data_IF_402210894598
#
_entry.id   IF_402210894598
#
_cell.length_a   1.000
_cell.length_b   1.000
_cell.length_c   1.000
_cell.angle_alpha   90.00
_cell.angle_beta   90.00
_cell.angle_gamma   90.00
#
_symmetry.space_group_name_H-M   'P 1'
#
loop_
_entity.id
_entity.type
_entity.pdbx_description
1 polymer ?
#
# COMPACT_ATOMS: atom_id res chain seq x y z
N UNK A 1 56.15 18.11 24.83
CA UNK A 1 56.06 18.73 26.63
C UNK A 1 54.22 18.73 26.50
N UNK A 2 53.99 17.80 27.63
CA UNK A 2 53.13 17.63 28.88
C UNK A 2 52.25 19.09 28.88
N UNK A 3 50.77 18.73 29.34
CA UNK A 3 50.26 17.62 30.12
C UNK A 3 49.14 18.10 30.75
N UNK A 4 48.51 16.84 30.87
CA UNK A 4 47.38 16.42 32.10
C UNK A 4 46.42 17.54 32.48
N UNK A 5 44.94 18.13 33.01
CA UNK A 5 44.47 16.81 34.19
C UNK A 5 43.15 16.39 33.75
N UNK A 6 42.65 15.52 34.49
CA UNK A 6 41.42 14.62 34.49
C UNK A 6 40.79 15.36 36.10
N UNK A 7 39.63 15.26 36.15
CA UNK A 7 38.86 14.20 37.37
C UNK A 7 37.58 13.72 37.24
N UNK A 8 37.21 12.58 37.46
CA UNK A 8 36.13 11.82 38.01
C UNK A 8 35.24 12.13 38.63
N UNK A 9 34.10 11.73 38.48
CA UNK A 9 33.25 11.04 39.70
C UNK A 9 32.36 10.10 39.29
N UNK A 10 32.33 9.12 39.91
CA UNK A 10 30.59 7.67 39.66
C UNK A 10 30.47 7.36 41.17
N UNK A 11 29.10 7.40 41.08
CA UNK A 11 28.43 6.37 42.45
C UNK A 11 27.33 6.77 41.98
N UNK A 12 26.25 5.67 42.26
CA UNK A 12 25.92 4.71 42.87
C UNK A 12 24.86 3.32 42.40
N UNK A 13 25.62 2.20 42.88
CA UNK A 13 24.21 1.27 43.22
C UNK A 13 24.29 0.64 44.57
N UNK A 14 22.81 0.07 44.74
CA UNK A 14 22.18 -0.23 45.39
C UNK A 14 21.88 -1.74 45.68
N UNK A 15 22.64 -2.62 46.02
CA UNK A 15 21.76 -3.87 45.94
C UNK A 15 20.85 -4.40 46.80
N UNK A 16 19.75 -4.84 47.84
CA UNK A 16 19.05 -5.42 48.52
C UNK A 16 18.52 -7.13 48.37
N UNK A 17 18.49 -7.69 49.69
CA UNK A 17 19.42 -8.84 49.69
C UNK A 17 18.30 -9.89 50.27
N UNK A 18 18.00 -11.14 50.05
CA UNK A 18 17.49 -12.35 50.50
C UNK A 18 16.81 -12.28 51.91
N UNK A 19 15.60 -12.71 52.03
CA UNK A 19 15.77 -13.35 53.79
C UNK A 19 14.60 -14.38 53.54
N UNK A 20 15.29 -15.14 54.61
CA UNK A 20 15.17 -16.81 54.46
C UNK A 20 13.57 -16.95 55.52
N UNK A 21 13.05 -17.73 55.25
CA UNK A 21 12.14 -18.08 56.50
C UNK A 21 11.44 -19.61 56.19
N UNK A 22 12.20 -20.36 56.62
CA UNK A 22 11.79 -22.18 56.75
C UNK A 22 10.32 -22.44 57.71
N UNK A 23 9.67 -23.00 57.34
CA UNK A 23 8.13 -23.69 58.39
C UNK A 23 8.29 -25.05 57.63
N UNK A 24 8.60 -26.29 58.14
CA UNK A 24 8.55 -27.96 57.75
C UNK A 24 7.08 -28.02 58.67
N UNK A 25 6.82 -29.38 58.24
CA UNK A 25 6.06 -30.69 58.73
C UNK A 25 4.46 -30.66 57.87
N UNK A 26 4.04 -31.96 57.91
CA UNK A 26 4.26 -33.22 57.58
C UNK A 26 3.35 -34.01 56.93
N UNK A 27 4.40 -34.99 56.42
CA UNK A 27 3.65 -36.07 55.40
C UNK A 27 3.17 -37.08 55.98
N UNK A 28 2.12 -38.08 54.57
CA UNK A 28 1.78 -39.30 54.66
C UNK A 28 0.56 -39.99 55.18
N UNK A 29 0.07 -40.78 54.08
CA UNK A 29 -0.82 -41.93 53.72
C UNK A 29 -2.08 -41.95 54.42
N UNK A 30 -3.16 -42.61 53.90
CA UNK A 30 -3.36 -43.69 52.90
C UNK A 30 -4.36 -44.70 53.00
N UNK A 31 -4.98 -45.51 52.49
CA UNK A 31 -5.65 -46.50 52.11
C UNK A 31 -7.62 -46.47 53.06
N UNK A 32 -8.26 -46.63 52.06
CA UNK A 32 -8.81 -47.80 52.16
C UNK A 32 -9.90 -48.40 53.12
N UNK A 33 -11.14 -48.06 52.97
CA UNK A 33 -12.25 -48.83 53.78
C UNK A 33 -13.41 -49.00 53.17
N UNK A 34 -14.49 -49.60 52.74
CA UNK A 34 -15.49 -49.91 51.98
C UNK A 34 -16.49 -50.46 53.37
N UNK A 35 -18.26 -49.39 53.23
CA UNK A 35 -18.96 -49.84 53.61
C UNK A 35 -20.24 -49.38 53.04
N UNK A 36 -20.97 -50.18 52.97
CA UNK A 36 -21.83 -50.26 51.84
C UNK A 36 -23.10 -49.90 52.90
N UNK A 37 -24.65 -49.51 52.57
CA UNK A 37 -25.00 -48.61 51.93
C UNK A 37 -26.42 -48.08 52.07
N UNK A 38 -26.69 -46.59 52.63
CA UNK A 38 -27.93 -46.31 52.92
C UNK A 38 -29.49 -46.05 51.47
N UNK A 39 -30.40 -46.46 51.51
CA UNK A 39 -31.47 -46.71 50.98
C UNK A 39 -32.18 -45.13 50.41
N UNK A 40 -31.28 -44.18 49.77
CA UNK A 40 -32.46 -42.98 49.57
C UNK A 40 -31.55 -42.64 48.15
N UNK A 41 -31.35 -43.49 46.89
CA UNK A 41 -30.89 -42.48 45.74
C UNK A 41 -31.57 -43.62 44.08
N UNK A 42 -32.75 -44.10 44.78
CA UNK A 42 -33.46 -44.95 43.80
C UNK A 42 -34.48 -44.11 42.77
N UNK A 43 -34.68 -42.80 43.61
CA UNK A 43 -35.82 -41.90 43.04
C UNK A 43 -35.72 -40.44 42.18
N UNK A 44 -34.20 -40.83 42.47
CA UNK A 44 -33.42 -39.61 41.56
C UNK A 44 -32.71 -40.07 39.93
N UNK A 45 -32.50 -40.91 40.01
CA UNK A 45 -31.68 -41.52 38.98
C UNK A 45 -32.47 -42.41 37.12
N UNK A 46 -34.64 -42.76 37.44
CA UNK A 46 -35.00 -42.74 36.55
C UNK A 46 -35.71 -41.17 36.11
N UNK A 47 -35.50 -40.05 36.69
CA UNK A 47 -36.08 -38.65 36.08
C UNK A 47 -34.85 -37.93 34.93
N UNK A 48 -33.65 -37.99 35.47
CA UNK A 48 -32.63 -38.20 34.99
C UNK A 48 -32.05 -39.29 33.29
N UNK A 49 -32.59 -40.33 32.94
CA UNK A 49 -32.55 -40.53 31.94
C UNK A 49 -33.79 -40.60 31.09
N UNK A 50 -34.70 -40.19 31.61
CA UNK A 50 -36.02 -40.00 30.33
C UNK A 50 -35.71 -39.04 29.93
N UNK A 51 -35.40 -37.56 30.83
CA UNK A 51 -34.74 -36.19 30.16
C UNK A 51 -33.91 -36.47 29.30
N UNK A 52 -32.41 -36.71 29.43
CA UNK A 52 -31.73 -37.09 28.67
C UNK A 52 -31.65 -37.64 27.15
N UNK A 53 -32.95 -38.96 27.22
CA UNK A 53 -33.68 -39.34 26.28
C UNK A 53 -34.78 -38.76 25.44
N UNK A 54 -35.45 -37.78 26.13
CA UNK A 54 -36.16 -36.46 25.16
C UNK A 54 -35.00 -35.10 24.90
N UNK A 55 -34.36 -34.74 25.42
CA UNK A 55 -33.16 -33.87 24.91
C UNK A 55 -32.30 -34.61 23.16
N UNK A 56 -32.35 -35.58 23.64
CA UNK A 56 -31.10 -36.28 22.37
C UNK A 56 -32.05 -36.24 21.00
N UNK A 57 -33.56 -37.20 21.31
CA UNK A 57 -34.40 -37.20 20.50
C UNK A 57 -34.84 -35.84 19.90
N UNK A 58 -35.15 -35.12 20.94
CA UNK A 58 -35.37 -33.24 19.91
C UNK A 58 -34.33 -33.00 19.28
N UNK A 59 -33.21 -33.00 19.52
CA UNK A 59 -31.94 -32.73 18.97
C UNK A 59 -32.06 -33.28 17.64
N UNK A 60 -32.27 -34.13 17.94
CA UNK A 60 -32.06 -35.45 16.36
C UNK A 60 -33.05 -34.52 15.40
N UNK A 61 -34.10 -34.53 15.78
CA UNK A 61 -35.60 -34.48 15.06
C UNK A 61 -35.38 -32.98 14.66
N UNK A 62 -34.60 -32.05 15.78
CA UNK A 62 -34.43 -30.60 14.79
C UNK A 62 -33.01 -30.70 13.93
N UNK A 63 -32.45 -31.70 14.11
CA UNK A 63 -31.29 -31.90 12.83
C UNK A 63 -32.06 -32.45 11.79
N UNK A 64 -32.95 -33.34 12.07
CA UNK A 64 -33.57 -33.64 10.62
C UNK A 64 -34.58 -32.59 9.89
N UNK A 65 -35.30 -31.87 10.77
CA UNK A 65 -36.33 -30.85 10.12
C UNK A 65 -34.84 -29.82 9.51
N UNK A 66 -33.53 -29.50 10.08
CA UNK A 66 -32.76 -28.92 9.42
C UNK A 66 -32.76 -29.37 7.75
N UNK A 67 -31.94 -30.58 7.93
CA UNK A 67 -31.69 -31.46 6.58
C UNK A 67 -32.51 -31.56 5.43
N UNK A 68 -33.89 -31.62 6.22
CA UNK A 68 -35.37 -31.83 5.49
C UNK A 68 -35.54 -30.64 4.63
N UNK A 69 -35.36 -28.97 4.78
CA UNK A 69 -35.63 -27.48 4.41
C UNK A 69 -35.16 -27.13 3.24
N UNK A 70 -33.94 -27.67 2.53
CA UNK A 70 -32.92 -27.74 2.18
C UNK A 70 -33.24 -28.51 0.85
N UNK A 71 -33.86 -28.75 -0.07
CA UNK A 71 -34.39 -29.68 -1.50
C UNK A 71 -35.30 -28.48 -1.97
N UNK A 72 -35.18 -27.16 -2.37
CA UNK A 72 -35.42 -26.24 -3.41
C UNK A 72 -34.64 -25.96 -4.46
N UNK A 73 -35.50 -26.62 -5.83
CA UNK A 73 -33.96 -26.28 -7.14
C UNK A 73 -33.39 -24.93 -6.87
N UNK A 74 -31.89 -25.27 -6.99
CA UNK A 74 -31.24 -24.30 -7.67
C UNK A 74 -31.54 -23.68 -9.27
N UNK A 75 -32.25 -22.92 -9.16
CA UNK A 75 -32.27 -21.34 -9.80
C UNK A 75 -31.15 -20.54 -9.79
N UNK A 76 -30.76 -20.14 -10.30
CA UNK A 76 -29.16 -19.69 -10.45
C UNK A 76 -28.95 -18.58 -9.95
N UNK A 77 -28.04 -18.53 -9.08
CA UNK A 77 -28.15 -16.84 -8.30
C UNK A 77 -26.46 -16.84 -9.14
N UNK A 78 -26.44 -15.94 -9.74
CA UNK A 78 -25.41 -15.39 -10.60
C UNK A 78 -24.54 -14.58 -8.78
N UNK A 79 -23.27 -15.57 -9.33
CA UNK A 79 -21.78 -15.21 -8.68
C UNK A 79 -21.79 -13.81 -9.46
N UNK A 80 -21.80 -12.99 -8.56
CA UNK A 80 -21.70 -10.95 -8.56
C UNK A 80 -20.44 -11.49 -8.50
N UNK A 81 -19.37 -11.77 -9.95
CA UNK A 81 -18.38 -11.22 -10.17
C UNK A 81 -18.20 -9.79 -9.88
N UNK A 82 -16.48 -9.53 -9.16
CA UNK A 82 -16.71 -8.15 -8.60
C UNK A 82 -15.54 -7.81 -9.63
N UNK A 83 -16.24 -6.51 -10.40
CA UNK A 83 -15.48 -5.21 -11.16
C UNK A 83 -14.78 -5.87 -12.67
N UNK A 84 -15.13 -6.77 -13.23
CA UNK A 84 -14.02 -7.01 -14.59
C UNK A 84 -15.03 -7.25 -15.82
N UNK A 85 -16.32 -7.41 -15.37
CA UNK A 85 -17.14 -7.89 -16.37
C UNK A 85 -17.34 -6.78 -17.82
N UNK A 86 -17.38 -5.69 -17.01
CA UNK A 86 -17.63 -4.55 -17.91
C UNK A 86 -17.08 -4.62 -19.51
N UNK A 87 -15.92 -5.17 -19.85
CA UNK A 87 -15.01 -4.88 -20.75
C UNK A 87 -15.05 -5.98 -21.94
N UNK A 88 -16.16 -6.75 -21.72
CA UNK A 88 -16.24 -7.83 -22.70
C UNK A 88 -17.60 -7.89 -23.69
N UNK A 89 -17.52 -7.08 -24.27
CA UNK A 89 -18.60 -7.10 -25.29
C UNK A 89 -17.89 -7.09 -26.63
N UNK A 90 -18.51 -8.59 -27.09
CA UNK A 90 -18.06 -9.25 -28.28
C UNK A 90 -19.35 -8.77 -29.17
N UNK A 91 -19.06 -8.44 -30.39
CA UNK A 91 -19.61 -7.58 -31.39
C UNK A 91 -21.57 -8.54 -31.38
N UNK A 92 -22.54 -7.54 -31.96
CA UNK A 92 -23.63 -7.63 -32.16
C UNK A 92 -24.79 -7.37 -31.24
N UNK A 93 -24.73 -6.46 -29.99
CA UNK A 93 -25.80 -5.91 -29.91
C UNK A 93 -25.40 -4.13 -29.97
N UNK A 94 -26.57 -3.41 -30.44
CA UNK A 94 -26.33 -1.78 -30.17
C UNK A 94 -27.02 -1.60 -28.99
N UNK A 95 -26.33 -1.84 -27.86
CA UNK A 95 -27.01 -1.38 -26.59
C UNK A 95 -25.59 -0.48 -26.26
N UNK A 96 -25.91 1.16 -26.52
CA UNK A 96 -24.55 1.96 -25.97
C UNK A 96 -24.56 1.60 -24.79
N UNK A 97 -24.01 0.88 -24.19
CA UNK A 97 -23.41 0.56 -22.77
C UNK A 97 -22.81 2.05 -22.53
N UNK A 98 -22.96 3.32 -22.07
CA UNK A 98 -21.89 4.23 -21.40
C UNK A 98 -21.42 4.09 -20.50
N UNK A 99 -19.79 3.84 -20.42
CA UNK A 99 -19.00 3.95 -19.42
C UNK A 99 -18.96 5.12 -18.74
N UNK A 100 -19.32 5.17 -17.39
CA UNK A 100 -18.82 6.62 -16.61
C UNK A 100 -17.57 6.12 -16.02
N UNK A 101 -17.52 7.72 -16.31
CA UNK A 101 -15.98 7.97 -15.39
C UNK A 101 -15.88 7.93 -14.16
N UNK A 102 -15.15 7.35 -13.37
CA UNK A 102 -15.10 7.10 -12.13
C UNK A 102 -14.02 7.64 -11.37
N UNK A 103 -14.86 8.70 -10.59
CA UNK A 103 -13.95 9.67 -9.57
C UNK A 103 -13.60 9.00 -8.02
N UNK A 104 -13.69 7.85 -7.81
CA UNK A 104 -13.70 7.67 -6.63
C UNK A 104 -12.40 6.15 -6.57
N UNK A 105 -11.19 6.97 -6.71
CA UNK A 105 -10.06 6.23 -6.80
C UNK A 105 -9.03 5.83 -5.41
N UNK A 106 -8.10 5.32 -5.29
CA UNK A 106 -7.60 4.90 -4.03
C UNK A 106 -6.16 3.96 -4.84
N UNK A 107 -4.96 5.31 -4.95
CA UNK A 107 -3.73 4.77 -5.78
C UNK A 107 -2.76 4.68 -4.61
N UNK A 108 -2.61 2.80 -3.90
CA UNK A 108 -1.42 2.83 -3.79
C UNK A 108 -0.29 2.50 -3.82
N UNK A 109 0.47 4.07 -3.57
CA UNK A 109 1.81 4.19 -4.00
C UNK A 109 2.50 3.28 -3.98
N UNK A 110 3.36 2.55 -4.19
CA UNK A 110 4.62 2.11 -3.90
C UNK A 110 6.15 2.52 -4.34
N UNK A 111 7.44 2.01 -3.39
CA UNK A 111 7.84 2.91 -3.85
C UNK A 111 9.24 2.53 -4.88
N UNK A 112 9.81 3.78 -5.62
CA UNK A 112 10.47 3.34 -6.65
C UNK A 112 9.93 2.32 -8.01
N UNK A 113 8.56 2.60 -8.32
CA UNK A 113 7.98 1.99 -8.71
C UNK A 113 7.26 2.70 -10.08
N UNK A 114 7.94 3.86 -10.07
CA UNK A 114 7.52 4.87 -10.87
C UNK A 114 6.10 5.97 -10.70
N UNK A 115 5.93 5.56 -9.36
CA UNK A 115 4.12 5.59 -8.65
C UNK A 115 4.44 6.96 -8.66
N UNK A 116 5.49 7.65 -8.11
CA UNK A 116 5.21 9.57 -8.31
C UNK A 116 4.81 10.08 -9.80
N UNK A 117 4.80 9.35 -10.97
CA UNK A 117 4.25 9.98 -12.33
C UNK A 117 2.82 9.61 -11.97
N UNK A 118 2.40 8.53 -11.64
CA UNK A 118 0.71 8.16 -11.84
C UNK A 118 0.34 8.72 -10.39
N UNK A 119 1.12 9.26 -9.52
CA UNK A 119 0.03 9.94 -8.80
C UNK A 119 -0.21 11.23 -9.47
N UNK A 120 0.94 12.02 -9.91
CA UNK A 120 0.36 12.78 -11.22
C UNK A 120 -0.73 12.95 -11.76
N UNK A 121 -0.86 11.46 -12.48
CA UNK A 121 -1.71 11.37 -13.41
C UNK A 121 -2.78 11.51 -12.29
N UNK A 122 -3.29 10.75 -11.03
CA UNK A 122 -4.62 11.19 -10.55
C UNK A 122 -4.78 12.58 -9.93
N UNK A 123 -3.77 13.20 -9.15
CA UNK A 123 -3.68 14.16 -8.85
C UNK A 123 -4.33 15.30 -10.04
N UNK A 124 -3.58 15.50 -11.01
CA UNK A 124 -3.80 16.07 -12.31
C UNK A 124 -5.52 15.89 -12.54
N UNK A 125 -5.62 14.45 -12.75
CA UNK A 125 -7.14 14.89 -12.83
C UNK A 125 -8.19 14.90 -11.79
N UNK A 126 -8.10 15.21 -10.28
CA UNK A 126 -8.49 15.50 -9.76
C UNK A 126 -8.53 16.95 -9.22
N UNK A 127 -7.05 17.39 -9.45
CA UNK A 127 -6.97 19.08 -9.99
C UNK A 127 -8.12 19.37 -10.87
N UNK A 128 -7.93 18.87 -12.23
CA UNK A 128 -9.08 19.00 -13.30
C UNK A 128 -10.88 19.46 -13.16
N UNK A 129 -10.71 18.23 -12.13
CA UNK A 129 -12.16 18.06 -11.79
C UNK A 129 -12.41 18.69 -10.61
N UNK A 130 -11.92 19.20 -9.65
CA UNK A 130 -12.06 19.37 -8.38
C UNK A 130 -12.48 18.82 -7.59
N UNK A 131 -12.19 17.68 -7.41
CA UNK A 131 -11.96 16.35 -6.66
C UNK A 131 -11.65 16.51 -5.10
N UNK A 132 -11.86 16.04 -4.36
CA UNK A 132 -11.50 15.67 -2.82
C UNK A 132 -10.02 15.05 -2.58
N UNK A 133 -9.11 15.44 -2.60
CA UNK A 133 -7.83 14.77 -2.08
C UNK A 133 -7.35 14.25 -1.39
N UNK A 134 -7.00 13.18 -0.65
CA UNK A 134 -6.96 12.49 0.57
C UNK A 134 -5.17 13.09 0.27
N UNK A 135 -5.34 14.45 1.21
CA UNK A 135 -3.52 14.87 1.61
C UNK A 135 -3.30 14.81 2.92
N UNK A 136 -2.06 14.45 3.63
CA UNK A 136 -1.11 14.70 5.00
C UNK A 136 -1.32 16.01 5.56
N UNK A 137 -1.20 15.83 6.49
CA UNK A 137 -0.86 16.79 7.83
C UNK A 137 0.05 17.94 7.29
N UNK A 138 0.02 18.79 6.96
CA UNK A 138 0.68 20.38 6.44
C UNK A 138 2.25 20.76 6.43
N UNK A 139 2.20 19.49 7.53
CA UNK A 139 4.26 19.53 7.48
C UNK A 139 4.86 18.03 7.52
N UNK A 140 3.76 17.17 6.54
CA UNK A 140 4.01 15.98 6.19
C UNK A 140 3.54 15.44 4.95
N UNK A 141 4.54 14.92 4.27
CA UNK A 141 4.30 14.16 2.62
C UNK A 141 4.32 12.81 2.57
N UNK A 142 3.95 12.23 3.86
CA UNK A 142 2.78 11.57 3.67
C UNK A 142 1.98 11.03 4.74
N UNK A 143 1.42 9.61 4.26
CA UNK A 143 0.88 9.41 5.86
C UNK A 143 1.36 8.08 6.13
N UNK A 144 1.85 8.57 7.72
CA UNK A 144 2.84 7.56 8.26
C UNK A 144 3.91 7.14 7.48
N UNK A 145 3.96 5.75 7.40
CA UNK A 145 5.64 5.19 6.90
C UNK A 145 7.01 5.77 8.14
N UNK A 146 7.15 4.33 8.83
CA UNK A 146 6.91 3.35 8.98
C UNK A 146 5.36 2.74 9.27
N UNK A 147 4.74 3.64 10.04
CA UNK A 147 3.23 3.06 10.66
C UNK A 147 2.27 3.13 9.44
N UNK A 148 1.50 1.94 10.31
CA UNK A 148 0.42 1.89 8.91
C UNK A 148 -0.73 3.12 8.52
N UNK A 149 -1.34 3.12 7.45
CA UNK A 149 -2.23 4.33 7.45
C UNK A 149 -3.07 3.81 8.81
N UNK A 150 -3.29 5.51 9.11
CA UNK A 150 -4.52 5.48 10.30
C UNK A 150 -5.50 6.92 10.23
N UNK A 151 -6.68 6.91 9.82
CA UNK A 151 -7.82 7.94 9.30
C UNK A 151 -6.99 9.44 10.13
N UNK A 152 -7.00 9.25 11.06
CA UNK A 152 -6.16 10.18 11.99
C UNK A 152 -5.26 11.32 11.91
N UNK A 153 -4.44 10.25 10.41
CA UNK A 153 -3.59 11.18 9.86
C UNK A 153 -3.79 12.11 8.79
N UNK A 154 -4.61 12.29 8.36
CA UNK A 154 -5.89 12.94 7.58
C UNK A 154 -6.04 14.54 8.23
N UNK A 155 -6.10 16.12 7.66
CA UNK A 155 -6.20 16.93 8.24
C UNK A 155 -7.61 17.22 8.55
N UNK A 156 -8.49 16.52 7.73
CA UNK A 156 -9.63 17.58 8.27
C UNK A 156 -10.67 16.36 8.79
N UNK A 157 -10.45 14.94 9.25
CA UNK A 157 -10.47 14.09 10.32
C UNK A 157 -10.49 14.68 11.62
N UNK A 158 -9.12 15.54 11.83
CA UNK A 158 -9.11 16.65 12.79
C UNK A 158 -9.36 18.11 13.21
N UNK A 159 -10.50 18.12 12.42
CA UNK A 159 -11.44 19.29 12.36
C UNK A 159 -13.04 19.12 12.55
N UNK A 160 -13.87 19.55 13.34
CA UNK A 160 -15.26 19.20 13.94
C UNK A 160 -15.94 19.29 13.06
N UNK A 161 -15.58 18.99 11.79
CA UNK A 161 -16.91 18.78 11.30
C UNK A 161 -18.00 18.07 11.15
N UNK A 162 -19.27 18.13 11.43
CA UNK A 162 -20.61 17.73 11.75
C UNK A 162 -20.57 16.31 10.44
N UNK A 163 -19.91 16.43 9.47
CA UNK A 163 -20.32 15.47 8.21
C UNK A 163 -18.38 15.12 8.19
N UNK A 164 -18.41 13.40 8.16
CA UNK A 164 -17.57 12.99 7.33
C UNK A 164 -17.24 13.26 6.20
N UNK A 165 -15.86 13.74 6.00
CA UNK A 165 -15.51 13.99 4.52
C UNK A 165 -15.45 12.87 3.55
N UNK A 166 -15.74 12.55 2.24
CA UNK A 166 -15.42 11.34 1.32
C UNK A 166 -14.82 11.86 0.75
N UNK A 167 -13.55 11.38 0.18
CA UNK A 167 -11.99 11.46 -0.53
C UNK A 167 -12.61 10.88 -1.94
N UNK A 168 -12.47 11.80 -2.79
CA UNK A 168 -12.65 11.27 -3.94
C UNK A 168 -10.78 10.76 -4.70
N UNK A 169 -10.01 11.18 -4.01
CA UNK A 169 -8.55 10.69 -4.99
C UNK A 169 -7.63 10.33 -3.66
N UNK A 170 -7.24 9.23 -3.30
CA UNK A 170 -6.47 8.88 -2.60
C UNK A 170 -5.35 8.64 -3.49
N UNK A 171 -3.72 9.13 -3.22
CA UNK A 171 -2.68 8.61 -4.23
C UNK A 171 -1.30 8.73 -3.61
N UNK A 172 -1.35 9.69 -2.08
CA UNK A 172 -0.43 10.30 -1.35
C UNK A 172 0.46 9.05 -0.73
N UNK A 173 2.05 9.17 -1.02
CA UNK A 173 2.70 7.74 0.00
C UNK A 173 2.31 7.36 1.08
N UNK A 174 1.75 6.13 1.51
CA UNK A 174 1.39 5.48 2.66
C UNK A 174 2.00 4.06 3.19
N UNK A 175 1.54 3.59 4.05
CA UNK A 175 1.55 1.97 4.06
C UNK A 175 -0.16 1.31 4.26
N UNK A 176 0.16 0.59 4.02
CA UNK A 176 -1.29 0.35 3.26
C UNK A 176 -2.18 -0.71 4.63
N UNK A 177 -3.65 0.25 5.02
CA UNK A 177 -4.18 -0.13 5.81
C UNK A 177 -5.44 -0.59 5.00
N UNK A 178 -5.71 -1.01 4.34
CA UNK A 178 -7.64 -1.73 3.62
C UNK A 178 -8.25 -1.11 4.54
N UNK A 179 -8.62 -1.64 5.71
CA UNK A 179 -9.05 -1.33 6.76
C UNK A 179 -9.78 0.19 7.22
N UNK A 180 -8.51 0.81 7.24
CA UNK A 180 -8.72 2.57 7.66
C UNK A 180 -8.84 3.12 5.86
N UNK A 181 -8.19 2.92 5.22
CA UNK A 181 -8.55 3.27 3.60
C UNK A 181 -10.41 3.05 3.28
N UNK A 182 -10.90 1.95 3.82
CA UNK A 182 -12.03 1.74 3.68
C UNK A 182 -13.09 2.66 4.74
N UNK A 183 -12.83 3.49 5.66
CA UNK A 183 -13.58 4.49 6.57
C UNK A 183 -12.90 6.02 5.68
N UNK A 184 -12.62 6.18 5.27
CA UNK A 184 -12.96 7.44 4.18
C UNK A 184 -12.75 7.84 2.85
N UNK A 185 -12.62 6.71 2.17
CA UNK A 185 -13.06 6.27 0.58
C UNK A 185 -14.46 6.13 0.34
N UNK A 186 -15.15 6.14 -0.95
CA UNK A 186 -16.72 5.87 -1.49
C UNK A 186 -16.58 4.35 -1.39
N UNK A 187 -18.05 3.11 -0.91
CA UNK A 187 -17.64 1.91 -1.00
C UNK A 187 -17.46 1.65 -3.24
N UNK A 188 -17.82 2.55 -3.95
CA UNK A 188 -17.52 2.16 -4.88
C UNK A 188 -16.29 3.11 -5.58
N UNK A 189 -14.92 3.11 -5.00
CA UNK A 189 -13.55 3.54 -4.95
C UNK A 189 -13.31 2.37 -5.71
N UNK A 190 -12.12 2.63 -6.51
CA UNK A 190 -11.70 1.84 -7.64
C UNK A 190 -10.18 2.00 -6.69
N UNK A 191 -9.74 0.65 -6.56
CA UNK A 191 -8.33 0.07 -5.89
C UNK A 191 -7.60 -0.03 -6.86
N UNK A 192 -6.36 0.77 -6.73
CA UNK A 192 -5.35 0.51 -8.12
C UNK A 192 -3.71 0.41 -7.45
N UNK A 193 -2.78 -0.19 -7.59
CA UNK A 193 -1.40 -0.22 -7.67
C UNK A 193 -0.39 -0.35 -8.32
N UNK A 194 0.87 -0.20 -8.24
CA UNK A 194 1.46 -0.78 -8.77
C UNK A 194 2.78 -1.01 -8.37
N UNK A 195 3.23 -2.19 -9.07
CA UNK A 195 4.66 -3.04 -8.96
C UNK A 195 5.82 -3.13 -9.93
N UNK A 196 6.93 -3.10 -9.33
CA UNK A 196 8.34 -3.06 -10.31
C UNK A 196 9.16 -4.69 -10.09
N UNK A 197 9.97 -5.28 -10.97
CA UNK A 197 10.70 -5.71 -10.86
C UNK A 197 11.44 -5.52 -9.38
N UNK A 198 11.53 -7.05 -8.48
CA UNK A 198 12.38 -6.28 -7.18
C UNK A 198 13.40 -6.30 -7.04
N UNK A 199 14.28 -6.42 -8.13
CA UNK A 199 15.96 -6.08 -8.38
C UNK A 199 16.25 -4.94 -8.79
N UNK A 200 15.14 -4.17 -9.87
CA UNK A 200 15.69 -2.75 -10.43
C UNK A 200 14.86 -1.62 -9.43
N UNK A 201 13.96 -2.25 -8.58
CA UNK A 201 13.66 -1.19 -7.57
C UNK A 201 14.42 -1.41 -6.36
N UNK A 202 15.20 -2.43 -5.91
CA UNK A 202 16.31 -2.44 -5.13
C UNK A 202 17.11 -1.40 -5.26
N UNK A 203 17.64 -2.04 -6.44
CA UNK A 203 18.97 -1.80 -6.91
C UNK A 203 18.14 0.42 -7.04
N UNK A 204 17.40 0.47 -7.10
CA UNK A 204 16.95 1.91 -7.34
C UNK A 204 16.65 2.57 -6.28
N UNK A 205 15.96 1.75 -5.44
CA UNK A 205 16.03 2.23 -4.04
C UNK A 205 17.51 2.26 -2.96
N UNK A 206 18.48 1.73 -3.36
CA UNK A 206 19.60 1.57 -3.22
C UNK A 206 20.81 2.56 -3.56
N UNK A 207 20.69 3.42 -4.35
CA UNK A 207 21.25 4.68 -4.66
C UNK A 207 19.86 6.04 -3.88
N UNK A 208 19.29 5.70 -4.44
CA UNK A 208 18.47 6.92 -3.99
C UNK A 208 18.01 7.56 -2.37
N UNK A 209 18.38 6.33 -1.29
CA UNK A 209 17.71 6.41 -0.42
C UNK A 209 19.24 6.26 0.38
N UNK A 210 20.52 6.46 -0.15
CA UNK A 210 21.81 6.15 0.10
C UNK A 210 21.83 5.07 1.10
N UNK A 211 21.46 3.78 0.32
CA UNK A 211 21.56 2.31 1.29
C UNK A 211 22.81 1.42 1.79
N UNK A 212 23.89 2.41 0.84
CA UNK A 212 25.14 2.06 0.88
C UNK A 212 25.66 2.73 2.37
N UNK A 213 24.92 3.68 2.81
CA UNK A 213 25.54 4.53 4.21
C UNK A 213 24.81 3.59 5.15
N UNK A 214 23.86 3.05 5.04
CA UNK A 214 23.25 2.20 6.01
C UNK A 214 23.77 0.98 5.96
N UNK A 215 23.95 0.43 5.44
CA UNK A 215 24.91 -1.23 5.01
C UNK A 215 26.46 -0.99 5.57
N UNK A 216 26.86 0.27 5.44
CA UNK A 216 28.40 0.36 5.17
C UNK A 216 28.46 -0.49 4.05
N UNK A 217 28.38 -1.03 2.80
CA UNK A 217 28.79 -1.85 1.66
C UNK A 217 28.29 -0.81 0.22
N UNK A 218 29.14 -1.74 -0.69
CA UNK A 218 28.05 -1.97 -1.85
C UNK A 218 27.32 -2.62 -2.42
N UNK A 219 26.68 -1.86 -3.20
CA UNK A 219 25.67 -2.94 -3.72
C UNK A 219 26.05 -4.24 -3.79
N UNK A 220 26.88 -4.40 -4.47
CA UNK A 220 27.91 -5.42 -5.12
C UNK A 220 28.23 -6.37 -3.74
N UNK A 221 29.09 -5.38 -3.05
CA UNK A 221 29.30 -5.81 -2.04
C UNK A 221 28.47 -6.78 -0.79
N UNK A 222 27.41 -6.34 -0.70
CA UNK A 222 26.05 -6.29 0.15
C UNK A 222 25.92 -8.17 -0.67
N UNK A 223 25.56 -8.30 -1.63
CA UNK A 223 25.48 -9.15 -2.52
C UNK A 223 26.15 -10.65 -2.96
N UNK A 224 27.54 -9.97 -2.71
CA UNK A 224 28.77 -10.96 -2.67
C UNK A 224 28.91 -12.14 -1.31
N UNK A 225 28.96 -10.79 -0.19
CA UNK A 225 29.26 -11.49 1.08
C UNK A 225 28.50 -11.30 2.14
N UNK A 226 26.68 -11.18 2.05
CA UNK A 226 25.75 -11.43 2.41
C UNK A 226 24.50 -11.99 1.63
N UNK A 227 25.19 -13.17 0.39
CA UNK A 227 23.98 -13.47 0.27
C UNK A 227 22.65 -14.31 0.81
N UNK A 228 23.04 -14.67 2.33
CA UNK A 228 21.81 -15.47 2.95
C UNK A 228 20.71 -14.35 3.25
N UNK A 229 19.39 -14.75 3.34
CA UNK A 229 18.34 -14.04 3.65
C UNK A 229 18.08 -13.77 5.10
N UNK A 230 19.31 -14.54 5.67
CA UNK A 230 19.08 -14.77 7.38
C UNK A 230 20.21 -14.02 8.88
N UNK A 231 21.05 -13.21 7.26
CA UNK A 231 22.77 -12.59 7.87
C UNK A 231 21.40 -11.24 8.34
N UNK A 232 22.05 -11.31 9.81
CA UNK A 232 21.69 -10.11 10.84
C UNK A 232 21.71 -8.77 10.36
N UNK A 233 22.45 -8.31 8.87
CA UNK A 233 22.91 -7.14 8.39
C UNK A 233 21.33 -6.77 7.76
N UNK A 234 20.67 -7.70 7.37
CA UNK A 234 19.26 -7.98 6.50
C UNK A 234 18.23 -7.18 7.60
N UNK A 235 18.55 -7.31 8.57
CA UNK A 235 17.19 -7.03 10.26
C UNK A 235 16.91 -5.87 10.08
N UNK A 236 18.33 -4.75 9.88
CA UNK A 236 17.59 -3.34 9.94
C UNK A 236 17.05 -2.82 8.71
N UNK A 237 16.16 -1.90 8.79
CA UNK A 237 15.53 -0.92 7.56
C UNK A 237 16.16 0.59 7.94
N UNK A 238 16.31 1.05 6.74
CA UNK A 238 17.28 2.81 6.74
C UNK A 238 15.54 3.36 6.98
N UNK A 239 16.00 3.63 8.58
CA UNK A 239 14.37 5.03 8.96
C UNK A 239 13.68 3.86 9.71
N UNK A 240 13.56 2.46 9.87
CA UNK A 240 13.14 1.66 10.09
C UNK A 240 11.70 1.47 8.77
N UNK A 241 12.22 2.36 7.80
CA UNK A 241 11.27 2.53 6.18
C UNK A 241 11.81 1.90 5.28
N UNK A 242 13.50 1.94 4.73
CA UNK A 242 13.32 1.57 3.52
C UNK A 242 14.28 0.17 3.53
N UNK A 243 14.13 -1.01 2.94
CA UNK A 243 14.75 -1.93 3.28
C UNK A 243 14.63 -3.31 1.80
N UNK A 244 15.05 -4.33 2.38
CA UNK A 244 14.40 -5.63 1.53
C UNK A 244 12.73 -5.43 1.65
N UNK A 245 12.22 -5.90 0.20
CA UNK A 245 10.69 -6.27 0.37
C UNK A 245 9.79 -5.27 0.29
N UNK A 246 10.38 -4.14 -0.25
CA UNK A 246 9.92 -3.03 0.28
C UNK A 246 8.50 -2.71 -0.67
N UNK A 247 8.00 -3.44 -1.93
CA UNK A 247 6.69 -3.73 -1.74
C UNK A 247 5.79 -4.12 -1.28
N UNK A 248 6.51 -5.32 -0.40
CA UNK A 248 5.46 -5.54 0.52
C UNK A 248 5.03 -5.12 1.53
N UNK A 249 6.20 -4.96 2.09
CA UNK A 249 6.26 -3.88 2.91
C UNK A 249 5.45 -2.28 2.84
N UNK A 250 5.38 -1.93 2.03
CA UNK A 250 4.22 -1.01 1.33
C UNK A 250 2.84 -1.14 1.06
N UNK A 251 2.68 -2.32 0.77
CA UNK A 251 1.44 -2.92 0.52
C UNK A 251 0.62 -3.69 1.96
N UNK A 252 1.81 -3.47 3.23
CA UNK A 252 1.34 -3.71 4.46
C UNK A 252 1.22 -4.87 5.13
N UNK A 253 2.20 -5.79 4.30
CA UNK A 253 2.89 -7.02 5.35
C UNK A 253 3.87 -6.63 6.32
N UNK A 254 3.56 -7.88 7.45
CA UNK A 254 4.38 -7.25 8.68
C UNK A 254 5.70 -7.84 8.32
N UNK A 255 7.09 -7.15 8.99
CA UNK A 255 8.74 -7.42 8.29
C UNK A 255 8.78 -9.03 9.19
N UNK A 256 8.03 -9.16 9.78
CA UNK A 256 8.39 -10.83 10.33
C UNK A 256 7.70 -11.73 9.50
N UNK A 257 6.56 -11.46 8.54
CA UNK A 257 6.50 -12.65 7.78
C UNK A 257 6.63 -12.58 6.70
N UNK A 258 7.79 -11.51 6.44
CA UNK A 258 8.26 -11.57 4.58
C UNK A 258 9.00 -13.22 4.39
N UNK A 259 9.56 -14.06 5.50
CA UNK A 259 9.94 -15.06 5.20
C UNK A 259 8.78 -16.20 5.11
N UNK A 260 8.18 -16.16 5.37
CA UNK A 260 6.99 -17.09 5.74
C UNK A 260 6.22 -16.86 4.22
N UNK A 261 6.11 -18.14 3.66
CA UNK A 261 5.58 -18.20 2.54
C UNK A 261 4.42 -18.52 2.31
N UNK A 262 4.09 -19.18 3.13
CA UNK A 262 2.32 -19.38 3.11
C UNK A 262 1.70 -18.18 4.00
N UNK A 263 2.46 -17.14 4.81
CA UNK A 263 1.89 -15.96 5.12
C UNK A 263 2.05 -15.11 3.79
N UNK A 264 3.14 -15.22 3.03
CA UNK A 264 2.71 -14.37 1.27
C UNK A 264 2.12 -14.68 0.55
N UNK A 265 1.53 -16.13 0.17
CA UNK A 265 0.47 -16.67 -0.87
C UNK A 265 -0.45 -16.42 -0.28
N UNK A 266 -1.59 -16.45 1.11
CA UNK A 266 -2.61 -15.63 1.55
C UNK A 266 -2.62 -14.07 1.19
N UNK A 267 -1.15 -13.76 1.70
CA UNK A 267 -1.62 -12.01 1.37
C UNK A 267 -1.67 -11.64 -0.25
N UNK A 268 -0.91 -12.60 -1.42
CA UNK A 268 -1.18 -12.34 -2.46
C UNK A 268 -2.78 -12.86 -2.75
N UNK A 269 -3.39 -13.43 -2.29
CA UNK A 269 -4.88 -13.52 -2.51
C UNK A 269 -5.78 -12.54 -1.91
N UNK A 270 -5.21 -11.92 -0.82
CA UNK A 270 -6.03 -10.77 0.10
C UNK A 270 -5.43 -9.71 -1.09
N UNK A 271 -4.68 -8.91 -1.46
CA UNK A 271 -4.07 -8.29 -2.48
C UNK A 271 -5.40 -8.01 -4.03
N UNK A 272 -5.75 -9.58 -4.58
CA UNK A 272 -6.29 -9.69 -5.52
C UNK A 272 -7.30 -9.33 -5.83
N UNK A 273 -8.37 -9.92 -3.77
CA UNK A 273 -9.20 -9.38 -3.94
C UNK A 273 -9.64 -7.78 -3.33
N UNK A 274 -8.52 -7.20 -3.42
CA UNK A 274 -8.71 -5.98 -2.92
C UNK A 274 -8.29 -4.70 -4.17
N UNK A 275 -7.65 -5.11 -5.16
CA UNK A 275 -7.11 -4.49 -6.07
C UNK A 275 -7.56 -4.61 -7.41
N UNK A 276 -8.27 -3.69 -8.02
CA UNK A 276 -8.95 -3.97 -8.88
C UNK A 276 -7.73 -4.28 -10.27
N UNK A 277 -6.93 -3.56 -10.45
CA UNK A 277 -5.76 -3.65 -10.89
C UNK A 277 -4.61 -3.06 -10.18
N UNK A 278 -3.47 -4.24 -10.78
CA UNK A 278 -2.34 -3.97 -10.35
C UNK A 278 -1.50 -3.55 -11.38
N UNK A 279 -1.02 -2.86 -11.51
CA UNK A 279 -0.26 -2.09 -13.15
C UNK A 279 1.27 -2.86 -12.45
N UNK A 280 2.54 -3.18 -13.62
CA UNK A 280 3.30 -3.50 -13.75
C UNK A 280 4.53 -2.47 -13.93
N UNK A 281 5.20 -1.65 -13.54
CA UNK A 281 6.16 -0.73 -14.26
C UNK A 281 6.98 -0.74 -15.33
N UNK A 282 7.31 -2.12 -15.66
CA UNK A 282 8.15 -2.33 -17.15
C UNK A 282 6.77 -3.08 -18.12
N UNK A 283 5.77 -3.04 -17.77
CA UNK A 283 4.81 -2.77 -18.78
C UNK A 283 4.24 -1.68 -18.95
N UNK A 284 4.39 -0.68 -18.48
CA UNK A 284 3.49 0.66 -18.46
C UNK A 284 2.72 1.05 -19.25
N UNK A 285 3.18 0.92 -20.76
CA UNK A 285 2.02 1.38 -21.70
C UNK A 285 0.47 0.33 -21.73
N UNK A 286 0.96 -1.01 -21.28
CA UNK A 286 0.01 -1.90 -21.17
C UNK A 286 -1.29 -1.61 -20.08
N UNK A 287 -0.35 -0.96 -19.24
CA UNK A 287 -0.88 -1.12 -17.41
C UNK A 287 -1.67 0.58 -17.82
N UNK A 288 -1.68 1.70 -18.60
CA UNK A 288 -1.78 2.64 -18.40
C UNK A 288 -3.43 2.77 -19.74
N UNK A 289 -3.38 1.60 -20.94
CA UNK A 289 -4.29 1.35 -21.85
C UNK A 289 -5.30 0.78 -20.77
N UNK A 290 -5.19 -0.22 -20.07
CA UNK A 290 -5.72 -0.91 -18.93
C UNK A 290 -6.40 0.07 -17.94
N UNK A 291 -5.86 0.96 -17.04
CA UNK A 291 -5.94 1.55 -16.39
C UNK A 291 -7.32 2.81 -17.04
N UNK A 292 -6.93 2.90 -18.19
CA UNK A 292 -7.87 4.25 -18.83
C UNK A 292 -9.28 3.53 -18.95
N UNK A 293 -9.42 2.45 -19.44
CA UNK A 293 -10.22 1.64 -19.68
C UNK A 293 -11.11 1.24 -18.57
N UNK A 294 -10.39 0.60 -17.17
CA UNK A 294 -11.15 0.70 -16.03
C UNK A 294 -11.79 1.95 -15.09
N UNK A 295 -11.12 3.07 -15.62
CA UNK A 295 -11.55 4.33 -14.83
C UNK A 295 -12.17 5.09 -16.16
N UNK A 296 -12.88 4.60 -16.78
CA UNK A 296 -13.44 5.07 -18.23
C UNK A 296 -13.03 6.83 -18.83
N UNK A 297 -11.59 7.03 -18.32
CA UNK A 297 -10.75 8.44 -18.36
C UNK A 297 -10.47 8.20 -20.16
N UNK A 298 -10.18 9.51 -20.38
CA UNK A 298 -9.73 10.19 -21.85
C UNK A 298 -8.56 9.76 -21.63
N UNK A 299 -7.87 9.47 -23.29
CA UNK A 299 -6.21 8.99 -23.26
C UNK A 299 -5.65 10.20 -22.46
N UNK A 300 -5.87 11.78 -22.56
CA UNK A 300 -5.12 12.54 -21.59
C UNK A 300 -5.13 12.88 -20.58
N UNK A 301 -5.93 12.46 -19.70
CA UNK A 301 -6.17 11.60 -18.41
C UNK A 301 -5.14 10.72 -18.16
N UNK A 302 -4.67 9.66 -18.74
CA UNK A 302 -3.64 8.98 -18.44
C UNK A 302 -2.54 8.98 -19.00
N UNK A 303 -2.02 10.37 -19.69
CA UNK A 303 -0.79 10.60 -20.44
C UNK A 303 0.41 10.82 -18.94
N UNK A 304 1.05 9.86 -19.07
CA UNK A 304 2.54 10.06 -18.04
C UNK A 304 3.21 10.69 -18.64
N UNK A 305 3.91 11.71 -18.07
CA UNK A 305 5.52 12.10 -18.01
C UNK A 305 6.47 11.36 -17.11
N UNK A 306 7.50 10.74 -18.23
CA UNK A 306 8.50 9.87 -17.00
C UNK A 306 9.54 10.87 -16.40
N UNK A 307 8.86 11.74 -15.30
CA UNK A 307 8.97 12.33 -14.28
C UNK A 307 10.50 11.21 -13.84
N UNK A 308 11.56 11.69 -12.91
CA UNK A 308 13.08 11.50 -12.56
C UNK A 308 13.51 9.94 -12.98
N UNK A 309 13.73 10.65 -13.95
CA UNK A 309 14.69 9.68 -15.04
C UNK A 309 16.11 9.51 -14.40
N UNK A 310 16.39 8.41 -13.30
CA UNK A 310 18.08 8.34 -12.66
C UNK A 310 19.02 9.30 -13.66
N UNK A 311 20.24 9.89 -12.77
CA UNK A 311 21.27 10.21 -13.67
C UNK A 311 22.09 9.05 -13.91
N UNK A 312 23.18 9.13 -15.07
CA UNK A 312 23.82 8.03 -15.35
C UNK A 312 25.02 7.33 -14.89
N UNK A 313 25.10 8.04 -13.78
CA UNK A 313 26.20 7.50 -12.73
C UNK A 313 25.86 6.33 -12.37
N UNK A 314 24.75 6.07 -11.99
CA UNK A 314 24.31 4.77 -11.14
C UNK A 314 23.80 3.78 -11.82
N UNK A 315 23.20 4.20 -13.28
CA UNK A 315 22.49 2.99 -14.18
C UNK A 315 24.29 1.95 -14.24
N UNK A 316 24.95 2.69 -13.62
CA UNK A 316 26.45 2.00 -13.88
C UNK A 316 26.91 0.89 -12.56
N UNK A 317 26.13 1.25 -11.56
CA UNK A 317 26.55 0.08 -10.49
C UNK A 317 25.28 -1.15 -10.77
N UNK A 318 24.24 -0.92 -11.34
CA UNK A 318 23.26 -1.95 -11.53
C UNK A 318 24.33 -2.85 -13.28
N UNK A 319 24.68 -2.23 -14.22
CA UNK A 319 25.27 -2.84 -15.24
C UNK A 319 26.78 -3.79 -14.73
N UNK A 320 26.96 -3.34 -13.08
CA UNK A 320 28.11 -4.48 -12.90
C UNK A 320 27.55 -5.44 -12.23
N UNK A 321 26.17 -5.71 -12.02
CA UNK A 321 25.54 -7.23 -10.70
C UNK A 321 26.01 -8.12 -12.08
N UNK A 322 26.40 -8.65 -12.31
CA UNK A 322 26.17 -10.73 -12.67
C UNK A 322 24.94 -11.62 -12.77
N UNK A 323 24.93 -12.42 -13.58
CA UNK A 323 23.59 -12.96 -13.18
C UNK A 323 23.46 -14.16 -11.84
N UNK A 324 24.57 -14.49 -11.06
CA UNK A 324 24.36 -14.41 -9.49
C UNK A 324 24.13 -13.64 -8.96
N UNK A 325 24.77 -12.15 -8.91
CA UNK A 325 23.91 -11.19 -7.95
C UNK A 325 22.54 -11.13 -8.15
N UNK A 326 22.07 -10.94 -9.24
CA UNK A 326 20.69 -11.03 -9.70
C UNK A 326 20.02 -11.91 -8.77
N UNK A 327 20.70 -13.24 -8.85
CA UNK A 327 19.24 -14.20 -8.47
C UNK A 327 19.22 -14.15 -7.35
N UNK A 328 20.77 -13.78 -6.25
CA UNK A 328 21.01 -13.43 -5.08
C UNK A 328 19.86 -12.40 -4.69
N UNK A 329 19.88 -11.12 -5.44
CA UNK A 329 18.71 -10.22 -4.68
C UNK A 329 17.10 -10.41 -4.95
N UNK A 330 17.10 -11.33 -5.99
CA UNK A 330 15.95 -12.31 -6.12
C UNK A 330 15.57 -12.80 -5.01
N UNK A 331 16.79 -13.40 -4.24
CA UNK A 331 16.25 -14.44 -2.81
C UNK A 331 16.06 -13.39 -1.85
N UNK A 332 16.66 -12.71 -1.30
CA UNK A 332 16.42 -11.65 -0.68
C UNK A 332 15.44 -10.96 -0.57
N UNK A 333 14.56 -10.38 -2.06
CA UNK A 333 13.59 -10.06 -1.90
C UNK A 333 12.50 -10.56 -2.51
N UNK A 334 12.61 -12.47 -1.64
CA UNK A 334 11.64 -13.30 -2.49
C UNK A 334 10.19 -13.14 -1.83
N UNK A 335 9.78 -12.10 -0.69
CA UNK A 335 8.34 -12.14 -1.01
C UNK A 335 7.83 -11.07 -2.09
N UNK A 336 8.45 -9.89 -2.14
CA UNK A 336 8.45 -9.24 -3.33
C UNK A 336 8.61 -9.60 -5.04
N UNK A 337 9.07 -10.55 -4.98
CA UNK A 337 9.73 -11.53 -5.67
C UNK A 337 8.44 -12.28 -6.28
N UNK A 338 7.77 -13.19 -5.26
CA UNK A 338 6.23 -14.03 -4.94
C UNK A 338 5.10 -12.90 -5.85
N UNK A 339 5.34 -11.86 -5.39
CA UNK A 339 4.21 -10.84 -5.64
C UNK A 339 4.35 -10.41 -6.93
N UNK A 340 5.68 -10.04 -7.47
CA UNK A 340 5.87 -9.47 -8.61
C UNK A 340 5.38 -10.68 -9.90
N UNK A 341 5.84 -11.84 -9.47
CA UNK A 341 5.47 -13.10 -10.62
C UNK A 341 3.74 -13.32 -10.70
N UNK A 342 3.09 -13.36 -9.37
CA UNK A 342 1.55 -13.48 -9.61
C UNK A 342 0.87 -12.44 -10.23
N UNK A 343 1.38 -10.95 -10.26
CA UNK A 343 0.76 -9.74 -10.57
C UNK A 343 0.90 -9.52 -11.99
N UNK A 344 2.21 -9.82 -12.42
CA UNK A 344 2.70 -10.11 -13.28
C UNK A 344 1.88 -10.69 -14.53
N UNK A 345 1.68 -12.23 -13.86
CA UNK A 345 0.91 -13.30 -14.85
C UNK A 345 -0.44 -12.63 -15.08
N UNK A 346 -1.19 -12.09 -13.63
CA UNK A 346 -2.74 -11.80 -13.49
C UNK A 346 -2.67 -10.26 -14.97
N UNK A 347 -1.87 -9.76 -15.06
CA UNK A 347 -1.46 -8.41 -16.30
C UNK A 347 -1.27 -9.33 -17.37
N UNK A 348 -1.21 -10.22 -17.39
CA UNK A 348 -0.63 -10.86 -19.08
C UNK A 348 -2.05 -11.82 -19.33
N UNK A 349 -2.97 -11.90 -18.17
CA UNK A 349 -3.93 -12.42 -18.55
C UNK A 349 -5.04 -11.33 -18.47
N UNK A 350 -4.43 -10.41 -18.14
CA UNK A 350 -5.85 -9.20 -18.76
C UNK A 350 -5.60 -8.36 -20.52
N UNK A 351 -4.63 -8.39 -20.11
CA UNK A 351 -3.58 -8.01 -21.75
C UNK A 351 -4.36 -9.31 -22.80
N UNK A 352 -4.32 -10.14 -22.49
CA UNK A 352 -5.27 -11.32 -23.59
C UNK A 352 -6.50 -11.41 -23.72
N UNK A 353 -7.06 -10.77 -22.18
CA UNK A 353 -8.52 -10.23 -22.44
C UNK A 353 -8.52 -9.03 -23.38
N UNK A 354 -8.30 -7.90 -23.14
CA UNK A 354 -8.48 -6.94 -23.90
C UNK A 354 -8.30 -6.93 -25.65
N UNK A 355 -7.52 -8.09 -26.00
CA UNK A 355 -7.09 -8.18 -27.55
C UNK A 355 -6.11 -7.93 -27.75
N UNK A 356 -4.81 -8.35 -28.29
CA UNK A 356 -4.04 -8.02 -29.28
C UNK A 356 -3.73 -6.70 -29.93
N UNK A 357 -4.38 -6.57 -31.23
CA UNK A 357 -4.83 -5.74 -32.08
C UNK A 357 -4.95 -4.58 -31.52
N UNK A 358 -6.26 -4.55 -30.46
CA UNK A 358 -6.58 -3.64 -29.45
C UNK A 358 -5.62 -2.74 -28.60
N UNK A 359 -4.88 -4.02 -28.00
CA UNK A 359 -3.98 -3.22 -26.92
C UNK A 359 -2.77 -2.40 -27.96
N UNK A 360 -2.75 -2.70 -29.16
CA UNK A 360 -1.67 -2.48 -30.08
C UNK A 360 -1.71 -1.67 -30.49
N UNK A 361 -2.88 -0.95 -30.71
CA UNK A 361 -3.93 0.15 -31.23
C UNK A 361 -3.92 1.71 -30.04
N UNK A 362 -4.35 1.15 -28.52
CA UNK A 362 -4.49 2.01 -27.51
C UNK A 362 -3.12 2.52 -26.96
N UNK A 363 -1.78 1.42 -27.46
CA UNK A 363 -0.43 2.07 -27.12
C UNK A 363 -0.05 2.83 -28.08
N UNK A 364 -0.58 2.67 -29.31
CA UNK A 364 0.09 3.48 -30.34
C UNK A 364 -0.65 5.04 -30.24
N UNK A 365 -2.33 5.08 -29.97
CA UNK A 365 -2.55 6.13 -29.63
C UNK A 365 -2.30 6.65 -28.38
N UNK A 366 -1.39 6.38 -27.48
CA UNK A 366 -1.35 7.07 -26.28
C UNK A 366 0.55 7.21 -26.32
N UNK A 367 1.13 6.60 -27.07
CA UNK A 367 2.45 7.19 -27.14
C UNK A 367 2.30 8.60 -28.49
N UNK A 368 1.55 8.03 -29.27
CA UNK A 368 1.36 9.44 -30.17
C UNK A 368 0.94 10.67 -28.87
N UNK A 369 0.06 10.41 -28.53
CA UNK A 369 -0.63 11.51 -27.29
C UNK A 369 0.43 12.16 -26.15
N UNK A 370 0.77 10.78 -25.43
CA UNK A 370 2.21 11.40 -24.63
C UNK A 370 3.50 11.90 -25.24
N UNK A 371 4.07 12.16 -26.75
CA UNK A 371 4.63 12.49 -27.33
C UNK A 371 4.13 13.86 -27.17
N UNK A 372 2.87 14.27 -28.20
CA UNK A 372 2.02 15.91 -28.31
C UNK A 372 2.29 16.61 -27.15
N UNK A 373 2.01 16.30 -26.23
CA UNK A 373 1.71 16.74 -24.50
C UNK A 373 3.44 17.31 -24.77
N UNK A 374 4.54 16.18 -24.83
CA UNK A 374 5.84 16.32 -23.94
C UNK A 374 6.44 17.45 -24.81
N UNK A 375 6.16 17.69 -26.60
CA UNK A 375 6.48 18.59 -27.03
C UNK A 375 6.35 19.64 -26.98
N UNK A 376 4.70 19.55 -26.33
CA UNK A 376 3.32 20.99 -25.93
C UNK A 376 4.22 21.52 -24.90
N UNK A 377 4.70 20.83 -23.85
CA UNK A 377 4.69 21.40 -22.50
C UNK A 377 6.59 21.46 -22.45
N UNK A 378 7.34 20.61 -22.80
CA UNK A 378 8.32 20.72 -22.54
C UNK A 378 9.60 21.38 -23.12
N UNK A 379 10.16 22.35 -22.90
CA UNK A 379 11.39 22.96 -23.68
C UNK A 379 12.73 21.91 -23.19
N UNK A 380 13.14 21.44 -22.08
CA UNK A 380 14.15 21.35 -21.93
C UNK A 380 14.43 20.07 -20.10
N UNK A 381 14.73 19.46 -20.56
CA UNK A 381 15.01 18.33 -19.41
C UNK A 381 16.37 18.31 -18.60
N UNK A 382 16.60 19.54 -17.71
CA UNK A 382 17.38 19.98 -16.37
C UNK A 382 17.58 19.10 -15.42
N UNK A 383 18.65 19.18 -14.87
CA UNK A 383 19.53 18.56 -13.88
C UNK A 383 19.43 19.80 -12.62
N UNK A 384 19.05 19.44 -11.23
CA UNK A 384 19.20 20.03 -10.30
C UNK A 384 20.57 20.58 -9.66
N UNK A 385 21.30 21.48 -9.96
CA UNK A 385 22.42 21.98 -9.18
C UNK A 385 22.80 21.42 -7.75
N UNK A 386 21.88 21.88 -6.99
CA UNK A 386 22.40 21.63 -5.82
C UNK A 386 21.24 21.42 -4.73
N UNK A 387 20.68 20.37 -3.51
CA UNK A 387 19.67 20.41 -2.90
C UNK A 387 19.13 21.90 -2.19
N UNK A 388 19.49 22.54 -2.07
CA UNK A 388 19.29 24.12 -1.57
C UNK A 388 18.38 24.73 -2.77
N UNK A 389 18.26 24.36 -3.95
CA UNK A 389 18.08 24.69 -5.17
C UNK A 389 16.88 23.79 -5.17
N UNK A 390 16.86 22.02 -5.17
CA UNK A 390 16.01 21.51 -5.30
C UNK A 390 14.64 21.67 -4.32
N UNK A 391 14.74 21.99 -2.50
CA UNK A 391 13.73 22.66 -1.54
C UNK A 391 13.25 23.66 -2.29
N UNK A 392 13.91 24.93 -2.84
CA UNK A 392 13.12 26.15 -3.15
C UNK A 392 12.29 25.99 -4.14
N UNK A 393 12.63 25.02 -5.20
CA UNK A 393 11.77 24.21 -5.89
C UNK A 393 10.82 23.57 -6.00
N UNK A 394 10.21 23.21 -4.79
CA UNK A 394 9.87 21.23 -4.26
C UNK A 394 10.35 20.18 -4.97
N UNK A 395 11.18 20.45 -5.28
CA UNK A 395 11.96 19.14 -5.87
C UNK A 395 12.52 18.14 -4.87
N UNK A 396 12.22 16.50 -4.79
CA UNK A 396 12.31 15.94 -3.56
C UNK A 396 14.27 15.59 -3.53
N UNK A 397 14.73 16.22 -4.31
CA UNK A 397 16.31 15.78 -4.07
C UNK A 397 17.24 16.31 -5.71
N UNK A 398 17.84 17.10 -5.10
CA UNK A 398 19.32 17.16 -6.41
C UNK A 398 19.40 15.85 -7.25
N UNK A 399 19.03 14.78 -7.11
CA UNK A 399 19.17 13.67 -7.81
C UNK A 399 18.12 12.88 -8.77
N UNK A 400 17.48 14.06 -9.23
CA UNK A 400 16.59 13.64 -9.95
C UNK A 400 16.18 14.80 -10.96
N UNK A 401 16.07 14.17 -12.14
CA UNK A 401 15.52 15.44 -13.80
C UNK A 401 14.02 16.23 -12.94
N UNK A 402 14.20 17.45 -13.52
CA UNK A 402 12.93 18.18 -13.75
C UNK A 402 12.75 18.66 -15.03
N UNK A 403 11.44 19.29 -15.63
CA UNK A 403 10.90 19.64 -17.16
C UNK A 403 11.30 21.15 -17.30
N UNK A 404 11.48 21.66 -17.63
CA UNK A 404 11.48 23.20 -18.18
C UNK A 404 10.15 23.69 -18.74
N UNK A 405 9.35 24.06 -18.02
CA UNK A 405 8.12 24.50 -18.97
C UNK A 405 8.53 25.39 -20.06
N UNK A 406 7.28 25.00 -21.37
CA UNK A 406 7.92 26.09 -22.70
C UNK A 406 7.14 27.37 -22.20
N UNK A 407 7.68 28.81 -22.62
CA UNK A 407 6.91 29.70 -22.73
C UNK A 407 5.76 29.70 -23.21
N UNK A 408 4.54 29.99 -22.70
CA UNK A 408 3.69 30.15 -23.52
C UNK A 408 2.44 28.79 -23.66
N UNK A 409 3.05 27.77 -22.69
CA UNK A 409 2.67 26.53 -23.03
C UNK A 409 1.14 26.62 -21.93
N UNK A 410 -0.02 25.61 -22.69
CA UNK A 410 -1.09 25.12 -22.57
C UNK A 410 -1.36 25.16 -20.77
N UNK A 411 -2.22 25.91 -20.13
CA UNK A 411 -2.24 25.90 -18.76
C UNK A 411 -2.58 23.83 -18.28
N UNK A 412 -2.69 23.41 -18.86
CA UNK A 412 -2.36 22.01 -18.48
C UNK A 412 -1.22 21.48 -18.36
N UNK A 413 -0.49 22.22 -19.12
CA UNK A 413 1.30 21.55 -18.86
C UNK A 413 1.92 22.34 -17.31
N UNK A 414 1.13 22.88 -17.03
CA UNK A 414 1.60 23.37 -15.35
C UNK A 414 0.73 22.10 -14.82
N UNK A 415 0.01 21.30 -14.85
CA UNK A 415 -0.56 20.07 -14.07
C UNK A 415 0.68 19.31 -14.22
N UNK A 416 0.39 18.74 -15.51
CA UNK A 416 1.45 17.93 -16.69
C UNK A 416 3.37 17.67 -15.78
N UNK A 417 3.38 18.78 -15.47
CA UNK A 417 5.05 19.24 -15.06
C UNK A 417 5.14 19.58 -13.35
N UNK A 418 3.99 19.76 -12.95
CA UNK A 418 4.71 19.91 -11.38
C UNK A 418 4.42 18.99 -10.68
N UNK A 419 5.67 18.98 -10.10
CA UNK A 419 6.66 17.99 -9.23
C UNK A 419 5.58 17.45 -7.66
N UNK A 420 5.84 16.21 -7.83
CA UNK A 420 5.15 15.58 -6.15
C UNK A 420 5.19 16.75 -5.10
N UNK A 421 5.87 17.24 -4.68
CA UNK A 421 5.51 18.10 -3.54
C UNK A 421 4.90 19.26 -3.58
N UNK A 422 5.66 19.99 -4.46
CA UNK A 422 4.83 20.86 -5.19
C UNK A 422 3.39 21.15 -5.38
N UNK A 423 2.86 19.91 -5.80
CA UNK A 423 1.42 19.63 -6.05
C UNK A 423 0.66 19.20 -4.84
N UNK A 424 1.52 18.38 -3.94
CA UNK A 424 0.93 18.13 -2.63
C UNK A 424 0.27 19.70 -1.90
N UNK A 425 1.53 21.05 -1.91
CA UNK A 425 1.37 22.06 -1.27
C UNK A 425 0.05 22.85 -2.16
N UNK A 426 0.08 22.97 -3.04
CA UNK A 426 -1.23 23.62 -4.49
C UNK A 426 -2.28 22.93 -4.11
N UNK A 427 -2.51 21.59 -3.88
CA UNK A 427 -3.77 21.22 -3.56
C UNK A 427 -4.18 20.85 -1.85
N UNK A 428 -3.33 21.60 -1.11
CA UNK A 428 -3.64 21.68 0.09
C UNK A 428 -4.02 23.29 0.46
N UNK A 429 -3.47 23.84 -0.33
CA UNK A 429 -4.05 25.27 -0.38
C UNK A 429 -5.53 25.49 -0.75
N UNK A 430 -5.59 25.16 -2.08
CA UNK A 430 -6.57 24.83 -2.98
C UNK A 430 -8.19 24.27 -1.98
N UNK A 431 -7.73 22.86 -1.16
CA UNK A 431 -8.66 22.75 -0.30
C UNK A 431 -9.00 23.46 1.06
N UNK A 432 -7.86 24.11 1.35
CA UNK A 432 -7.77 25.14 2.60
C UNK A 432 -9.01 26.31 2.32
N UNK A 433 -9.04 26.78 1.30
CA UNK A 433 -10.14 27.65 0.55
C UNK A 433 -11.48 27.26 0.88
N UNK A 434 -11.68 26.02 0.04
CA UNK A 434 -13.12 25.51 0.46
C UNK A 434 -13.68 25.29 1.65
N UNK A 435 -12.56 25.07 2.62
CA UNK A 435 -12.64 24.68 3.56
C UNK A 435 -13.62 25.76 4.50
N UNK A 436 -12.90 26.73 3.99
CA UNK A 436 -13.34 28.57 4.86
C UNK A 436 -14.17 29.11 4.19
N UNK A 437 -14.79 28.38 2.97
CA UNK A 437 -16.19 29.03 2.32
C UNK A 437 -16.93 27.95 2.90
N UNK A 438 -16.55 26.83 3.09
CA UNK A 438 -17.46 26.10 3.70
C UNK A 438 -18.36 26.13 5.47
N UNK A 439 -17.30 26.86 5.68
CA UNK A 439 -17.34 27.08 7.61
C UNK A 439 -17.59 28.54 7.43
N UNK A 440 -17.92 29.11 6.70
CA UNK A 440 -18.55 30.74 6.56
C UNK A 440 -19.79 30.64 6.03
N UNK A 441 -20.40 29.61 5.52
CA UNK A 441 -21.46 29.34 4.84
C UNK A 441 -22.16 28.37 6.27
N UNK A 442 -22.10 27.45 6.64
CA UNK A 442 -22.58 26.81 7.47
C UNK A 442 -22.38 27.56 9.05
N UNK A 443 -22.08 29.12 9.22
CA UNK A 443 -22.19 29.61 9.93
C UNK A 443 -20.91 29.06 11.29
N UNK A 444 -20.07 28.22 10.90
CA UNK A 444 -18.80 28.21 12.22
C UNK A 444 -18.04 28.71 12.29
N UNK A 445 -18.11 29.94 13.08
CA UNK A 445 -16.90 30.39 12.85
C UNK A 445 -16.05 30.01 13.94
N UNK A 446 -14.78 29.19 12.74
CA UNK A 446 -13.68 28.91 13.91
C UNK A 446 -12.89 30.18 13.84
N UNK A 447 -12.36 30.77 15.57
CA UNK A 447 -11.80 31.72 16.00
C UNK A 447 -10.31 30.87 15.45
N UNK A 448 -9.82 32.09 14.81
CA UNK A 448 -8.50 32.12 14.32
C UNK A 448 -7.64 32.09 15.23
N UNK A 449 -6.85 30.96 15.74
CA UNK A 449 -5.61 30.81 17.01
C UNK A 449 -4.66 30.91 15.91
N UNK A 450 -3.68 32.18 16.20
CA UNK A 450 -2.62 32.11 15.40
C UNK A 450 -1.66 31.17 16.08
N UNK A 451 -0.81 30.59 15.60
CA UNK A 451 0.24 29.76 15.82
C UNK A 451 0.87 29.88 14.80
#
# INVERSE_FOLDING_TARGET
>A
MKSSNSTNTAATSHPYRLLTGSGTTGAIAGAGGAHTPSVWRSRLWATRRVRLLFTVCFLVAICFLFSASYTAPLIGVGLEESGMVVLLGNGSDQGVYSCRRKEHIFFMKTHKCASSSLQNVFFRYGDKHNLTIALPLTNANYFGHPAFFNRSMLQMETTHTRQPIVYSIFASHTRFHHGEVRKVMPTDTIYITILRDPVGLFGSMYSYYDLHTAYKLSLQDLVQHHPDPLDPIHRNRRYNKFGLNQMAFDLGLPVNAFRNTVAVDQFIQRLEETFDLVLIAERMSESLVLLRYLLCWDVDDVVLFKKNARSTLFKKSEEQLTPRDVNTLRTLNAADQRIYDYFNAKLTEKVKRFGAQRMADEKALLDTRSKYWFEECVEDVKKVDNEETAKRMHIYSKKVMYFEEKDGADPECQRMLREELAYIALLREKQSYINYNLTKVTGNTLIKRHL
#
